data_IF_503800303714
#
_entry.id   IF_503800303714
#
_cell.length_a   1.000
_cell.length_b   1.000
_cell.length_c   1.000
_cell.angle_alpha   90.00
_cell.angle_beta   90.00
_cell.angle_gamma   90.00
#
_symmetry.space_group_name_H-M   'P 1'
#
loop_
_entity.id
_entity.type
_entity.pdbx_description
1 polymer ?
#
# COMPACT_ATOMS: atom_id res chain seq x y z
N UNK A 1 -2.60 -3.87 28.78
CA UNK A 1 -3.17 -3.56 28.08
C UNK A 1 -2.42 -3.43 26.70
N UNK A 2 -2.36 -4.75 26.30
CA UNK A 2 -1.17 -4.87 24.95
C UNK A 2 -1.78 -4.08 23.83
N UNK A 3 -1.77 -2.95 23.02
CA UNK A 3 -1.99 -2.43 21.70
C UNK A 3 -2.00 -3.54 20.76
N UNK A 4 -2.85 -4.06 20.49
CA UNK A 4 -2.12 -4.70 19.19
C UNK A 4 -2.44 -3.88 18.00
N UNK A 5 -1.43 -3.15 17.49
CA UNK A 5 -1.43 -2.62 16.57
C UNK A 5 -0.46 -3.59 15.33
N UNK A 6 0.22 -4.58 15.81
CA UNK A 6 0.45 -5.85 14.96
C UNK A 6 1.55 -5.23 13.80
N UNK A 7 1.83 -3.97 14.32
CA UNK A 7 3.31 -3.13 13.54
C UNK A 7 4.33 -3.76 13.95
N UNK A 8 5.29 -3.81 13.69
CA UNK A 8 6.53 -3.63 14.20
C UNK A 8 6.87 -2.59 14.40
N UNK A 9 6.83 -1.38 14.30
CA UNK A 9 7.13 -0.13 13.90
C UNK A 9 5.75 1.17 15.00
N UNK A 10 6.57 1.57 15.02
CA UNK A 10 5.64 3.10 16.06
C UNK A 10 4.37 3.35 14.97
N UNK A 11 3.06 3.56 15.31
CA UNK A 11 1.81 3.83 14.48
C UNK A 11 1.96 5.10 13.69
N UNK A 12 2.77 6.15 14.07
CA UNK A 12 2.82 7.09 13.34
C UNK A 12 3.99 6.97 12.10
N UNK A 13 4.96 6.07 12.11
CA UNK A 13 5.89 5.94 11.22
C UNK A 13 5.00 4.93 10.36
N UNK A 14 4.30 4.37 10.86
CA UNK A 14 3.53 3.37 9.56
C UNK A 14 2.68 3.85 8.52
N UNK A 15 2.09 5.03 9.60
CA UNK A 15 1.01 6.04 8.96
C UNK A 15 2.02 6.96 7.43
N UNK A 16 3.02 7.11 8.28
CA UNK A 16 4.35 7.75 7.17
C UNK A 16 4.48 7.13 6.23
N UNK A 17 4.57 6.15 6.63
CA UNK A 17 5.09 5.27 5.25
C UNK A 17 4.13 4.59 4.09
N UNK A 18 3.16 4.42 4.88
CA UNK A 18 1.72 3.89 3.78
C UNK A 18 1.10 5.25 3.27
N UNK A 19 1.13 6.61 3.56
CA UNK A 19 1.09 7.79 3.04
C UNK A 19 1.94 8.17 2.04
N UNK A 20 3.36 7.85 2.41
CA UNK A 20 4.34 7.98 1.00
C UNK A 20 4.08 7.28 -0.31
N UNK A 21 3.47 5.79 0.09
CA UNK A 21 3.21 5.19 -1.01
C UNK A 21 1.98 5.30 -1.74
N UNK A 22 0.82 6.47 -1.05
CA UNK A 22 -0.60 6.51 -1.65
C UNK A 22 -0.03 7.68 -2.70
N UNK A 23 0.84 8.90 -2.05
CA UNK A 23 1.32 9.59 -2.76
C UNK A 23 2.34 9.13 -4.38
N UNK A 24 2.70 8.15 -3.20
CA UNK A 24 3.31 7.53 -5.04
C UNK A 24 2.54 7.40 -6.43
N UNK A 25 1.71 6.05 -5.41
CA UNK A 25 0.39 5.88 -6.40
C UNK A 25 -0.67 7.12 -7.23
N UNK A 26 -0.38 8.28 -6.37
CA UNK A 26 -1.07 9.37 -6.73
C UNK A 26 -0.62 10.06 -7.92
N UNK A 27 0.87 10.11 -7.54
CA UNK A 27 1.77 10.74 -8.77
C UNK A 27 1.47 10.11 -10.16
N UNK A 28 1.89 8.43 -9.83
CA UNK A 28 1.77 7.94 -10.90
C UNK A 28 0.66 8.11 -11.85
N UNK A 29 -0.75 7.97 -11.30
CA UNK A 29 -1.50 8.57 -11.78
C UNK A 29 -1.95 9.94 -12.76
N UNK A 30 -1.42 10.62 -12.22
CA UNK A 30 -1.16 11.97 -12.67
C UNK A 30 -0.43 12.53 -13.92
N UNK A 31 0.41 11.16 -14.22
CA UNK A 31 0.83 11.34 -14.97
C UNK A 31 0.66 10.43 -16.64
N UNK A 32 -0.54 9.72 -15.96
CA UNK A 32 -1.39 9.02 -16.86
C UNK A 32 -0.96 7.76 -17.68
N UNK A 33 -1.07 7.37 -18.83
CA UNK A 33 -0.40 5.68 -19.31
C UNK A 33 1.04 6.00 -20.24
N UNK A 34 1.91 7.38 -19.29
CA UNK A 34 3.42 7.45 -19.78
C UNK A 34 4.02 6.53 -18.75
N UNK A 35 3.64 6.30 -17.36
CA UNK A 35 3.89 5.67 -16.37
C UNK A 35 3.91 4.22 -16.89
N UNK A 36 4.94 3.81 -17.06
CA UNK A 36 5.38 2.45 -17.89
C UNK A 36 5.40 1.16 -16.76
N UNK A 37 4.82 0.18 -17.43
CA UNK A 37 4.55 -0.66 -16.71
C UNK A 37 5.62 -1.06 -16.01
N UNK A 38 6.80 -0.98 -15.98
CA UNK A 38 7.77 -1.35 -15.05
C UNK A 38 8.03 -0.64 -13.46
N UNK A 39 7.58 0.38 -14.18
CA UNK A 39 7.05 1.61 -12.89
C UNK A 39 6.24 1.55 -12.29
N UNK A 40 5.18 0.97 -12.21
CA UNK A 40 4.06 0.31 -11.57
C UNK A 40 4.66 -0.80 -11.02
N UNK A 41 5.32 -2.01 -11.21
CA UNK A 41 5.49 -3.14 -11.16
C UNK A 41 6.78 -2.92 -9.63
N UNK A 42 7.51 -1.63 -10.11
CA UNK A 42 8.43 -1.45 -8.94
C UNK A 42 8.01 -0.78 -7.85
N UNK A 43 6.78 -0.22 -8.11
CA UNK A 43 6.31 0.66 -7.12
C UNK A 43 5.25 -0.54 -6.34
N UNK A 44 4.68 -1.82 -7.11
CA UNK A 44 3.95 -2.64 -6.44
C UNK A 44 4.52 -3.35 -5.21
N UNK A 45 6.12 -3.66 -6.08
CA UNK A 45 6.91 -4.44 -5.22
C UNK A 45 7.53 -3.90 -3.70
N UNK A 46 7.64 -2.18 -4.21
CA UNK A 46 7.90 -1.54 -3.06
C UNK A 46 6.92 -1.55 -1.93
N UNK A 47 5.82 -1.16 -2.57
CA UNK A 47 4.64 -0.86 -1.71
C UNK A 47 4.76 -2.62 -0.55
N UNK A 48 4.93 -3.81 -1.25
CA UNK A 48 4.65 -5.10 -0.52
C UNK A 48 5.62 -5.21 0.49
N UNK A 49 7.14 -4.39 0.06
CA UNK A 49 7.87 -4.52 0.72
C UNK A 49 7.62 -3.75 2.36
N UNK A 50 7.19 -2.35 2.04
CA UNK A 50 6.53 -1.50 2.99
C UNK A 50 5.70 -1.69 3.71
N UNK A 51 4.63 -2.72 3.38
CA UNK A 51 3.68 -3.62 4.53
C UNK A 51 4.58 -4.19 5.03
N UNK A 52 5.35 -5.34 4.90
CA UNK A 52 6.06 -6.03 5.49
C UNK A 52 6.91 -5.62 6.45
N UNK A 53 7.48 -4.37 6.39
CA UNK A 53 8.24 -3.72 7.36
C UNK A 53 7.42 -3.02 8.36
N UNK A 54 5.73 -2.79 7.83
CA UNK A 54 5.11 -2.17 8.94
C UNK A 54 4.90 -3.29 9.59
N UNK A 55 4.15 -4.40 9.32
CA UNK A 55 3.12 -5.86 10.15
C UNK A 55 4.05 -6.63 10.57
N UNK A 56 3.47 -7.40 11.36
CA UNK A 56 4.59 -8.67 12.01
C UNK A 56 4.37 -9.57 10.78
N UNK A 57 5.18 -10.98 11.28
CA UNK A 57 5.13 -12.03 9.99
C UNK A 57 4.23 -12.63 9.90
N UNK A 58 3.43 -13.28 8.93
CA UNK A 58 2.38 -13.44 9.13
C UNK A 58 0.72 -13.12 9.48
N UNK A 59 1.37 -11.15 9.35
CA UNK A 59 0.01 -10.23 9.77
C UNK A 59 -0.53 -10.52 8.27
N UNK A 60 -2.34 -10.84 7.99
CA UNK A 60 -3.36 -10.96 6.70
C UNK A 60 -2.78 -9.88 6.14
N UNK A 61 -2.83 -8.75 6.35
CA UNK A 61 -2.16 -7.45 5.91
C UNK A 61 -1.61 -7.30 4.80
N UNK A 62 0.21 -8.02 5.09
CA UNK A 62 0.66 -8.25 3.97
C UNK A 62 0.35 -9.14 2.87
N UNK A 63 -0.62 -10.27 3.03
CA UNK A 63 -1.03 -10.99 2.22
C UNK A 63 -2.50 -10.70 1.29
N UNK A 64 -3.38 -9.49 2.19
CA UNK A 64 -4.21 -8.79 1.27
C UNK A 64 -3.75 -7.93 0.27
N UNK A 65 -3.07 -7.05 0.60
CA UNK A 65 -1.99 -6.21 -0.37
C UNK A 65 -1.17 -7.10 -1.60
N UNK A 66 -0.96 -8.16 -1.47
CA UNK A 66 0.28 -8.97 -2.55
C UNK A 66 -1.69 -9.49 -3.22
N UNK A 67 -2.55 -10.33 -3.29
CA UNK A 67 -3.46 -10.69 -3.78
C UNK A 67 -4.13 -9.22 -4.68
N UNK A 68 -3.83 -8.09 -4.32
CA UNK A 68 -4.38 -7.36 -5.30
C UNK A 68 -3.65 -7.29 -6.57
N UNK A 69 -2.55 -8.08 -6.50
CA UNK A 69 -1.34 -8.23 -7.88
C UNK A 69 -0.50 -7.32 -8.44
N UNK A 70 -0.24 -7.78 -9.44
CA UNK A 70 0.94 -6.72 -10.76
C UNK A 70 0.04 -6.92 -11.34
N UNK A 71 0.16 -5.63 -12.48
CA UNK A 71 -0.13 -5.59 -13.87
C UNK A 71 0.11 -6.71 -14.54
N UNK A 72 -0.74 -7.28 -15.84
CA UNK A 72 -0.30 -8.72 -16.10
C UNK A 72 0.33 -9.19 -17.11
N UNK A 73 0.54 -7.88 -18.04
CA UNK A 73 1.80 -7.51 -19.14
C UNK A 73 2.43 -6.42 -19.14
N UNK A 74 3.39 -6.25 -19.67
CA UNK A 74 4.47 -5.49 -20.05
C UNK A 74 3.89 -5.02 -21.94
N UNK A 75 2.87 -5.78 -22.08
CA UNK A 75 2.09 -5.84 -23.42
C UNK A 75 0.93 -5.18 -23.33
N UNK A 76 0.22 -4.78 -21.82
CA UNK A 76 -0.81 -4.34 -21.95
C UNK A 76 -0.76 -3.01 -21.77
N UNK A 77 -1.70 -2.06 -22.55
CA UNK A 77 -1.34 -0.98 -22.39
C UNK A 77 -0.32 -0.05 -21.04
N UNK A 78 0.50 0.69 -20.85
CA UNK A 78 1.33 1.65 -20.60
C UNK A 78 0.03 1.94 -19.18
N UNK A 79 0.74 1.67 -17.89
CA UNK A 79 0.22 2.06 -16.71
C UNK A 79 -0.81 1.40 -15.74
N UNK A 80 -1.20 0.35 -16.00
CA UNK A 80 -1.71 -1.21 -15.49
C UNK A 80 -3.41 -0.42 -15.76
N UNK A 81 -4.37 -1.10 -15.58
CA UNK A 81 -5.63 -0.54 -15.31
C UNK A 81 -5.72 0.55 -14.22
N UNK A 82 -5.95 1.75 -14.31
CA UNK A 82 -6.79 2.88 -13.37
C UNK A 82 -7.25 2.28 -12.15
N UNK A 83 -8.24 1.26 -12.40
CA UNK A 83 -8.76 0.30 -11.40
C UNK A 83 -7.82 -0.64 -10.51
N UNK A 84 -6.90 -0.82 -11.01
CA UNK A 84 -5.93 -1.70 -9.82
C UNK A 84 -5.08 -0.27 -9.25
N UNK A 85 -4.94 0.61 -9.43
CA UNK A 85 -4.56 1.53 -8.83
C UNK A 85 -5.15 2.23 -7.60
N UNK A 86 -5.97 2.57 -8.20
CA UNK A 86 -7.58 2.81 -7.49
C UNK A 86 -7.91 1.31 -6.11
N UNK A 87 -7.75 0.39 -6.31
CA UNK A 87 -7.30 -0.65 -5.19
C UNK A 87 -6.72 -0.77 -4.61
N UNK A 88 -5.12 -0.42 -4.92
CA UNK A 88 -4.20 -0.07 -4.12
C UNK A 88 -4.34 1.03 -2.67
N UNK A 89 -4.96 2.04 -3.56
CA UNK A 89 -5.04 3.47 -3.10
C UNK A 89 -6.05 3.20 -1.53
N UNK A 90 -7.36 2.57 -2.02
CA UNK A 90 -8.51 2.29 -1.37
C UNK A 90 -7.50 1.33 -0.07
N UNK A 91 -7.45 0.08 -0.65
CA UNK A 91 -6.31 -0.62 0.53
C UNK A 91 -5.22 0.03 1.81
N UNK A 92 -4.30 0.62 1.07
CA UNK A 92 -3.51 1.21 1.74
C UNK A 92 -4.07 2.86 3.00
N UNK A 93 -4.83 3.12 2.45
CA UNK A 93 -6.07 4.01 3.25
C UNK A 93 -6.79 3.03 4.56
N UNK A 94 -7.15 2.38 3.53
CA UNK A 94 -8.06 1.37 4.89
C UNK A 94 -7.26 0.74 6.00
N UNK A 95 -5.91 0.57 5.59
CA UNK A 95 -4.69 0.22 6.72
C UNK A 95 -4.15 1.44 7.53
N UNK A 96 -4.05 2.59 7.04
CA UNK A 96 -3.85 4.06 7.84
C UNK A 96 -5.15 4.45 8.78
N UNK A 97 -6.40 4.04 8.24
CA UNK A 97 -7.77 4.25 9.22
C UNK A 97 -7.76 3.19 10.21
N UNK A 98 -7.54 2.13 9.90
CA UNK A 98 -7.41 1.03 11.00
C UNK A 98 -6.11 1.00 11.89
N UNK A 99 -4.27 1.85 11.28
CA UNK A 99 -3.78 2.22 12.56
C UNK A 99 -4.04 3.34 13.34
N UNK A 100 -4.92 4.48 12.97
CA UNK A 100 -5.17 5.48 13.41
C UNK A 100 -6.30 5.14 14.37
N UNK A 101 -7.32 3.80 14.32
CA UNK A 101 -8.34 4.06 15.50
C UNK A 101 -7.71 2.80 16.34
N UNK A 102 -6.91 2.17 16.19
CA UNK A 102 -6.29 1.46 17.27
C UNK A 102 -5.32 2.63 18.22
N UNK A 103 -5.04 3.95 17.36
CA UNK A 103 -4.48 4.89 18.25
C UNK A 103 -5.70 5.17 19.43
N UNK A 104 -6.68 5.42 18.36
CA UNK A 104 -8.01 6.51 19.75
C UNK A 104 -8.18 5.33 20.00
N UNK A 105 -8.20 4.43 20.31
CA UNK A 105 -8.65 2.97 21.30
C UNK A 105 -8.13 2.58 22.22
N UNK A 106 -6.65 3.26 22.41
CA UNK A 106 -6.06 3.06 22.83
C UNK A 106 -5.29 4.40 23.97
N UNK A 107 -6.32 5.29 23.76
CA UNK A 107 -5.89 6.50 24.94
C UNK A 107 -7.63 6.61 25.97
#
# INVERSE_FOLDING_TARGET
MIIMTGTKISPPEAIRMLEERLDAITEMGKRGCDGGYYELLAWCSKTWSTVDAIFEAGDYRSEEIRQIGVPACSCAKPGGTPMQMEVYSAQLQKYIDQIRADIQAAE
#
